data_IF_987156997800
#
_entry.id   IF_987156997800
#
_cell.length_a   1.000
_cell.length_b   1.000
_cell.length_c   1.000
_cell.angle_alpha   90.00
_cell.angle_beta   90.00
_cell.angle_gamma   90.00
#
_symmetry.space_group_name_H-M   'P 1'
#
loop_
_entity.id
_entity.type
_entity.pdbx_description
1 polymer ?
#
# COMPACT_ATOMS: atom_id res chain seq x y z
N UNK A 1 -4.94 -22.01 16.48
CA UNK A 1 -5.78 -20.50 17.11
C UNK A 1 -5.56 -19.39 15.67
N UNK A 2 -6.41 -18.96 15.43
CA UNK A 2 -5.87 -17.77 14.29
C UNK A 2 -5.83 -16.52 14.78
N UNK A 3 -4.25 -16.41 15.33
CA UNK A 3 -3.94 -15.18 15.99
C UNK A 3 -4.11 -13.86 15.04
N UNK A 4 -3.95 -13.78 14.19
CA UNK A 4 -4.83 -12.81 12.74
C UNK A 4 -6.30 -12.21 13.34
N UNK A 5 -7.26 -12.78 13.19
CA UNK A 5 -8.85 -13.13 13.78
C UNK A 5 -8.71 -12.34 15.23
N UNK A 6 -7.75 -13.29 16.08
CA UNK A 6 -7.82 -13.06 17.82
C UNK A 6 -7.43 -11.21 17.84
N UNK A 7 -5.95 -11.39 17.11
CA UNK A 7 -5.62 -9.92 16.68
C UNK A 7 -6.62 -8.77 16.20
N UNK A 8 -7.08 -8.87 15.28
CA UNK A 8 -8.11 -8.16 14.82
C UNK A 8 -9.27 -7.94 15.34
N UNK A 9 -9.96 -8.68 16.23
CA UNK A 9 -11.09 -9.01 17.08
C UNK A 9 -11.19 -7.80 18.18
N UNK A 10 -9.85 -8.19 18.92
CA UNK A 10 -9.36 -7.31 19.76
C UNK A 10 -9.26 -5.66 19.85
N UNK A 11 -8.70 -5.83 18.60
CA UNK A 11 -8.01 -3.91 17.62
C UNK A 11 -9.44 -3.35 17.90
N UNK A 12 -10.56 -3.82 16.93
CA UNK A 12 -11.76 -4.02 16.56
C UNK A 12 -12.48 -3.27 18.38
N UNK A 13 -12.75 -3.92 18.85
CA UNK A 13 -13.40 -4.18 20.33
C UNK A 13 -12.73 -2.76 21.44
N UNK A 14 -11.10 -2.27 21.13
CA UNK A 14 -10.74 -1.49 21.69
C UNK A 14 -11.10 -0.55 20.65
N UNK A 15 -11.42 -0.14 19.27
CA UNK A 15 -12.07 1.26 19.07
C UNK A 15 -12.90 1.40 19.11
N UNK A 16 -13.43 0.11 19.42
CA UNK A 16 -15.68 0.49 19.20
C UNK A 16 -15.51 1.10 20.71
N UNK A 17 -14.54 0.49 21.78
CA UNK A 17 -14.67 1.12 23.28
C UNK A 17 -14.06 2.32 23.14
N UNK A 18 -12.90 2.92 22.60
CA UNK A 18 -12.55 4.06 22.60
C UNK A 18 -13.47 4.89 22.21
N UNK A 19 -14.21 4.75 20.73
CA UNK A 19 -15.24 5.48 19.91
C UNK A 19 -16.09 5.95 20.76
N UNK A 20 -16.79 4.90 21.70
CA UNK A 20 -18.02 4.74 22.72
C UNK A 20 -17.50 5.74 23.40
N UNK A 21 -16.52 5.48 24.42
CA UNK A 21 -15.75 6.58 25.13
C UNK A 21 -16.01 7.84 24.73
N UNK A 22 -15.13 8.35 23.86
CA UNK A 22 -15.16 9.85 23.28
C UNK A 22 -16.24 10.09 22.11
N UNK A 23 -17.97 9.55 22.21
CA UNK A 23 -18.54 9.51 21.53
C UNK A 23 -18.68 11.12 20.41
N UNK A 24 -18.76 11.98 22.06
CA UNK A 24 -19.14 13.39 21.96
C UNK A 24 -17.78 14.08 20.45
N UNK A 25 -16.55 13.29 20.16
CA UNK A 25 -15.53 13.74 19.67
C UNK A 25 -15.73 13.25 17.89
N UNK A 26 -16.76 12.48 17.84
CA UNK A 26 -16.64 11.81 17.01
C UNK A 26 -17.84 11.76 15.57
N UNK A 27 -17.70 12.22 14.84
CA UNK A 27 -19.33 12.47 13.75
C UNK A 27 -19.29 11.46 12.93
N UNK A 28 -20.64 10.93 12.81
CA UNK A 28 -20.98 9.87 12.19
C UNK A 28 -21.99 10.34 10.86
N UNK A 29 -20.32 10.34 10.07
CA UNK A 29 -21.16 11.40 8.53
C UNK A 29 -21.33 9.55 7.41
N UNK A 30 -23.33 9.86 6.69
CA UNK A 30 -23.42 8.75 6.19
C UNK A 30 -23.56 7.25 6.74
N UNK A 31 -23.74 7.38 7.82
CA UNK A 31 -23.86 6.16 8.67
C UNK A 31 -22.39 5.18 8.74
N UNK A 32 -21.51 5.35 8.04
CA UNK A 32 -20.58 4.67 7.19
C UNK A 32 -19.05 5.06 7.78
N UNK A 33 -18.74 6.40 7.70
CA UNK A 33 -17.93 6.82 8.43
C UNK A 33 -18.19 7.63 9.48
N UNK A 34 -16.82 7.29 10.67
CA UNK A 34 -16.63 7.35 11.95
C UNK A 34 -15.48 8.32 12.03
N UNK A 35 -15.94 9.94 12.25
CA UNK A 35 -14.41 10.92 11.65
C UNK A 35 -14.14 11.72 13.03
N UNK A 36 -13.17 12.06 13.09
CA UNK A 36 -12.70 13.00 14.24
C UNK A 36 -11.69 14.03 13.59
N UNK A 37 -12.65 14.97 13.72
CA UNK A 37 -12.02 16.41 13.52
C UNK A 37 -10.72 16.81 14.03
N UNK A 38 -9.90 17.33 13.84
CA UNK A 38 -8.37 17.95 14.30
C UNK A 38 -7.46 19.17 13.61
N UNK A 39 -7.23 20.08 14.53
CA UNK A 39 -6.32 20.95 13.64
C UNK A 39 -4.98 20.51 13.58
N UNK A 40 -4.54 19.72 14.18
CA UNK A 40 -3.19 19.20 14.08
C UNK A 40 -2.73 18.79 12.55
N UNK A 41 -1.59 19.23 12.08
CA UNK A 41 -0.64 19.07 10.59
C UNK A 41 -1.15 20.22 9.65
N UNK A 42 -1.91 20.82 10.35
CA UNK A 42 -2.07 21.79 9.52
C UNK A 42 -1.59 23.45 9.13
N UNK A 43 -0.67 23.60 10.27
CA UNK A 43 0.47 24.00 10.66
C UNK A 43 1.52 23.44 9.02
N UNK A 44 1.89 22.41 9.53
CA UNK A 44 3.48 21.96 8.82
C UNK A 44 2.89 21.78 7.48
N UNK A 45 1.51 21.25 7.19
CA UNK A 45 1.29 21.35 5.64
C UNK A 45 1.34 22.76 5.32
N UNK A 46 1.04 23.53 5.57
CA UNK A 46 1.30 24.96 5.88
C UNK A 46 2.89 25.49 5.61
N UNK A 47 3.58 25.15 6.06
CA UNK A 47 4.91 25.37 6.02
C UNK A 47 6.00 24.87 4.61
N UNK A 48 5.53 23.50 4.63
CA UNK A 48 5.91 22.72 3.07
C UNK A 48 6.18 23.15 2.74
N UNK A 49 3.94 23.93 2.14
CA UNK A 49 3.35 24.79 0.71
C UNK A 49 4.63 25.49 0.62
N UNK A 50 5.57 26.38 1.79
CA UNK A 50 5.96 27.21 0.83
C UNK A 50 7.42 26.93 -0.34
N UNK A 51 7.57 25.57 -0.43
CA UNK A 51 8.13 24.91 -1.28
C UNK A 51 7.80 24.80 -2.33
N UNK A 52 7.17 26.00 -3.36
CA UNK A 52 6.00 26.15 -4.59
C UNK A 52 6.84 25.51 -5.64
N UNK A 53 7.90 25.68 -5.53
CA UNK A 53 8.61 25.19 -6.81
C UNK A 53 8.53 23.72 -7.24
N UNK A 54 8.97 22.97 -6.03
CA UNK A 54 8.78 21.14 -5.92
C UNK A 54 7.24 21.13 -5.82
N UNK A 55 6.61 21.75 -4.99
CA UNK A 55 4.86 21.29 -5.11
C UNK A 55 4.20 21.27 -6.12
N UNK A 56 4.75 22.21 -7.23
CA UNK A 56 4.19 22.76 -8.63
C UNK A 56 4.74 21.40 -9.93
N UNK A 57 5.99 21.17 -9.26
CA UNK A 57 6.79 20.38 -10.24
C UNK A 57 5.81 18.82 -9.85
N UNK A 58 6.07 18.56 -8.74
CA UNK A 58 5.16 16.83 -8.24
C UNK A 58 3.68 17.14 -8.84
N UNK A 59 2.86 18.01 -8.39
CA UNK A 59 1.29 18.62 -9.25
C UNK A 59 0.90 18.30 -10.47
N UNK A 60 1.98 18.92 -11.34
CA UNK A 60 1.88 18.86 -12.50
C UNK A 60 2.29 17.78 -12.76
N UNK A 61 3.59 16.81 -12.56
CA UNK A 61 3.69 15.52 -12.83
C UNK A 61 2.18 14.45 -12.55
N UNK A 62 1.92 14.65 -11.76
CA UNK A 62 0.46 13.93 -10.38
C UNK A 62 -0.58 13.69 -11.49
N UNK A 63 -0.68 14.64 -12.44
CA UNK A 63 -1.93 14.70 -13.37
C UNK A 63 -2.17 13.97 -14.58
N UNK A 64 -1.22 14.18 -15.56
CA UNK A 64 -0.90 12.88 -16.45
C UNK A 64 -0.26 11.44 -15.62
N UNK A 65 -0.01 11.43 -14.91
CA UNK A 65 0.09 10.16 -14.13
C UNK A 65 -1.16 9.86 -13.69
N UNK A 66 -1.89 10.72 -13.07
CA UNK A 66 -3.48 10.10 -12.78
C UNK A 66 -4.70 9.34 -13.62
N UNK A 67 -4.40 10.18 -14.81
CA UNK A 67 -5.35 9.89 -16.32
C UNK A 67 -4.24 8.70 -16.63
N UNK A 68 -2.69 8.41 -16.80
CA UNK A 68 -3.18 6.90 -17.28
C UNK A 68 -3.20 6.19 -16.31
N UNK A 69 -3.33 6.12 -15.09
CA UNK A 69 -3.75 5.26 -14.09
C UNK A 69 -5.11 5.22 -14.15
N UNK A 70 -5.94 5.86 -14.55
CA UNK A 70 -7.27 6.11 -14.36
C UNK A 70 -7.57 5.14 -15.56
N UNK A 71 -7.10 5.54 -17.08
CA UNK A 71 -7.35 4.46 -18.29
C UNK A 71 -6.80 3.12 -18.38
N UNK A 72 -5.43 3.03 -17.40
CA UNK A 72 -5.22 1.35 -17.41
C UNK A 72 -6.04 0.88 -16.58
N UNK A 73 -6.98 1.34 -15.36
CA UNK A 73 -7.49 0.41 -15.04
C UNK A 73 -8.54 0.25 -15.18
N UNK A 74 -9.09 1.41 -15.89
CA UNK A 74 -10.29 1.69 -17.13
C UNK A 74 -10.01 0.31 -17.85
N UNK A 75 -9.08 -0.24 -18.66
CA UNK A 75 -9.12 -0.55 -19.27
C UNK A 75 -8.58 -2.51 -18.71
N UNK A 76 -8.17 -2.44 -17.97
CA UNK A 76 -8.00 -3.77 -17.37
C UNK A 76 -9.62 -3.96 -16.58
N UNK A 77 -10.13 -3.42 -16.22
CA UNK A 77 -11.97 -3.49 -15.89
C UNK A 77 -12.57 -3.85 -16.88
N UNK A 78 -12.31 -3.32 -18.17
CA UNK A 78 -12.78 -3.66 -19.55
C UNK A 78 -12.82 -5.00 -19.96
N UNK A 79 -11.36 -5.53 -19.97
CA UNK A 79 -10.71 -7.21 -20.00
C UNK A 79 -11.16 -8.05 -19.11
N UNK A 80 -11.54 -7.60 -17.81
CA UNK A 80 -12.16 -8.35 -16.81
C UNK A 80 -13.38 -8.84 -17.56
N UNK A 81 -14.41 -7.88 -18.06
CA UNK A 81 -15.85 -7.78 -18.77
C UNK A 81 -15.88 -8.93 -19.42
N UNK A 82 -15.02 -8.87 -20.21
CA UNK A 82 -14.85 -9.38 -21.88
C UNK A 82 -14.32 -10.80 -21.11
N UNK A 83 -13.78 -11.20 -20.33
CA UNK A 83 -13.55 -12.34 -19.82
C UNK A 83 -14.09 -13.10 -19.12
N UNK A 84 -15.63 -12.27 -18.23
CA UNK A 84 -16.27 -13.26 -17.60
C UNK A 84 -17.24 -13.38 -18.34
N UNK A 85 -17.72 -12.87 -19.50
CA UNK A 85 -18.93 -12.68 -20.49
C UNK A 85 -18.64 -13.95 -21.42
N UNK A 86 -16.74 -14.40 -21.83
CA UNK A 86 -16.35 -15.33 -22.78
C UNK A 86 -16.30 -16.59 -21.53
N UNK A 87 -16.40 -16.61 -20.07
CA UNK A 87 -15.83 -17.97 -19.63
C UNK A 87 -14.54 -18.02 -19.04
N UNK A 88 -13.81 -17.06 -19.52
CA UNK A 88 -11.53 -17.42 -19.81
C UNK A 88 -11.17 -16.42 -18.48
N UNK A 89 -12.27 -16.23 -17.34
CA UNK A 89 -11.05 -14.80 -16.66
C UNK A 89 -10.63 -15.82 -16.05
N UNK A 90 -9.47 -15.92 -15.31
CA UNK A 90 -8.73 -15.85 -14.25
C UNK A 90 -8.45 -15.41 -12.96
N UNK A 91 -8.12 -13.91 -13.81
CA UNK A 91 -7.40 -12.78 -12.28
C UNK A 91 -8.12 -11.54 -12.10
N UNK A 92 -9.16 -11.11 -11.52
CA UNK A 92 -10.18 -9.86 -11.31
C UNK A 92 -9.37 -8.95 -10.81
N UNK A 93 -9.91 -7.60 -10.47
CA UNK A 93 -9.67 -6.83 -9.98
C UNK A 93 -10.52 -6.97 -8.63
N UNK A 94 -9.85 -7.23 -7.40
CA UNK A 94 -10.08 -8.33 -6.06
C UNK A 94 -9.87 -6.63 -4.93
N UNK A 95 -10.96 -5.98 -4.31
CA UNK A 95 -10.84 -5.37 -3.13
C UNK A 95 -9.81 -5.82 -2.21
N UNK A 96 -8.71 -5.23 -1.71
CA UNK A 96 -7.67 -5.20 -0.89
C UNK A 96 -8.48 -4.72 0.71
N UNK A 97 -8.25 -6.03 1.53
CA UNK A 97 -9.29 -5.92 3.03
C UNK A 97 -8.28 -7.11 3.30
N UNK A 98 -7.44 -6.11 4.66
CA UNK A 98 -6.54 -7.06 5.41
C UNK A 98 -6.99 -8.04 6.39
N UNK A 99 -6.47 -9.02 6.56
CA UNK A 99 -6.84 -9.78 7.22
C UNK A 99 -7.80 -10.71 6.29
N UNK A 100 -8.52 -10.48 5.15
CA UNK A 100 -9.22 -11.42 4.75
C UNK A 100 -8.90 -12.11 3.31
N UNK A 101 -8.85 -13.06 3.35
CA UNK A 101 -8.82 -14.05 2.39
C UNK A 101 -10.18 -13.67 0.73
N UNK A 102 -10.16 -13.11 -0.28
CA UNK A 102 -11.22 -12.83 -1.07
C UNK A 102 -10.32 -13.99 -1.88
N UNK A 103 -11.89 -14.63 -1.96
CA UNK A 103 -11.79 -15.94 -3.65
C UNK A 103 -11.56 -15.42 -4.34
N UNK A 104 -10.56 -16.54 -4.95
CA UNK A 104 -9.88 -16.38 -6.50
C UNK A 104 -8.36 -15.05 -6.71
N UNK A 105 -8.44 -14.22 -5.70
CA UNK A 105 -7.71 -13.61 -5.26
C UNK A 105 -6.25 -14.36 -5.39
N UNK A 106 -5.40 -13.83 -5.93
CA UNK A 106 -3.60 -14.64 -5.48
C UNK A 106 -3.14 -13.71 -4.36
N UNK A 107 -3.67 -12.34 -4.07
CA UNK A 107 -3.04 -11.90 -2.96
C UNK A 107 -3.68 -12.00 -1.58
N UNK A 108 -3.09 -11.98 -0.21
CA UNK A 108 -3.62 -12.04 0.65
C UNK A 108 -2.57 -10.99 1.63
N UNK A 109 -3.23 -9.87 1.96
CA UNK A 109 -2.59 -9.06 2.97
C UNK A 109 -2.74 -9.62 4.31
N UNK A 110 -2.16 -9.45 5.25
CA UNK A 110 -1.68 -9.79 7.06
C UNK A 110 -2.75 -8.59 7.16
N UNK A 111 -3.44 -9.02 8.10
CA UNK A 111 -4.43 -7.85 9.34
C UNK A 111 -3.26 -6.56 9.40
N UNK A 112 -2.19 -7.00 10.61
CA UNK A 112 -0.92 -5.64 11.10
C UNK A 112 -0.46 -5.11 9.57
N UNK A 113 -0.19 -5.75 8.78
CA UNK A 113 0.31 -4.83 7.45
C UNK A 113 -0.32 -4.13 7.16
N UNK A 114 -1.70 -4.78 6.81
CA UNK A 114 -2.29 -4.23 5.62
C UNK A 114 -3.43 -2.54 6.36
N UNK A 115 -3.20 -3.19 7.79
CA UNK A 115 -3.77 -2.01 8.47
C UNK A 115 -2.70 -0.38 8.73
N UNK A 116 -1.81 -0.86 9.06
CA UNK A 116 -0.44 -0.13 9.09
C UNK A 116 -0.23 1.04 7.45
N UNK A 117 -0.20 0.04 6.85
CA UNK A 117 -0.49 0.49 5.30
C UNK A 117 -1.40 1.37 4.92
N UNK A 118 -2.34 1.01 5.03
CA UNK A 118 -3.23 2.08 4.43
C UNK A 118 -2.97 2.92 5.96
N UNK A 119 -3.24 3.39 7.14
CA UNK A 119 -2.93 4.26 7.75
C UNK A 119 -2.16 5.18 7.03
N UNK A 120 -0.79 4.76 6.96
CA UNK A 120 0.35 5.46 5.95
C UNK A 120 0.15 6.03 4.99
N UNK A 121 -0.56 5.30 4.13
CA UNK A 121 -0.95 5.63 2.62
C UNK A 121 -1.93 6.73 3.36
N UNK A 122 -3.21 6.58 3.79
CA UNK A 122 -3.79 7.50 3.96
C UNK A 122 -3.17 9.44 4.47
N UNK A 123 -2.16 8.78 5.44
CA UNK A 123 -2.22 10.13 6.21
C UNK A 123 -1.10 11.02 5.25
N UNK A 124 -0.54 9.95 4.06
CA UNK A 124 0.30 10.79 3.12
C UNK A 124 0.03 11.28 2.02
N UNK A 125 -1.49 10.34 1.62
CA UNK A 125 -2.53 10.98 0.73
C UNK A 125 -2.74 12.25 0.92
N UNK A 126 -3.73 12.41 2.06
CA UNK A 126 -4.51 13.50 2.33
C UNK A 126 -3.11 14.87 3.05
N UNK A 127 -2.71 14.40 3.30
CA UNK A 127 -1.01 15.11 3.85
C UNK A 127 -0.74 16.28 2.31
N UNK A 128 -0.45 14.94 1.24
CA UNK A 128 -0.01 15.88 -0.42
C UNK A 128 -1.42 16.55 -0.70
N UNK A 129 -2.86 16.54 -0.80
CA UNK A 129 -3.61 17.17 -1.26
C UNK A 129 -3.96 18.82 0.02
N UNK A 130 -3.11 18.58 1.18
CA UNK A 130 -3.64 19.75 2.29
C UNK A 130 -2.42 20.71 1.61
N UNK A 131 -0.80 20.28 1.31
CA UNK A 131 0.31 20.51 0.92
C UNK A 131 -0.27 21.49 -0.56
N UNK A 132 -0.50 20.47 -1.28
CA UNK A 132 -0.76 21.28 -2.56
C UNK A 132 -1.79 21.91 -2.63
N UNK A 133 -3.02 21.93 -1.92
CA UNK A 133 -4.45 23.02 -2.26
C UNK A 133 -3.28 24.47 -1.06
N UNK A 134 -2.57 24.15 -0.37
CA UNK A 134 -2.04 25.03 0.74
C UNK A 134 -0.95 26.12 -0.42
N UNK A 135 -0.46 25.55 -1.12
CA UNK A 135 0.21 25.96 -2.17
C UNK A 135 -0.37 26.89 -3.43
N UNK A 136 -1.43 26.47 -3.72
CA UNK A 136 -2.38 26.80 -4.72
C UNK A 136 -3.37 28.29 -4.11
N UNK A 137 -2.84 28.21 -2.71
CA UNK A 137 -3.75 29.40 -1.72
C UNK A 137 -4.94 29.06 -1.21
N UNK A 138 -5.12 27.94 -1.15
CA UNK A 138 -6.44 27.52 -0.50
C UNK A 138 -6.56 27.51 0.94
N UNK A 139 -7.55 27.88 1.71
CA UNK A 139 -7.32 27.93 3.02
C UNK A 139 -8.05 26.22 3.46
N UNK A 140 -6.93 25.96 4.14
CA UNK A 140 -7.38 24.49 4.92
C UNK A 140 -8.23 24.43 6.09
N UNK A 141 -9.38 24.35 6.34
CA UNK A 141 -10.24 24.18 7.42
C UNK A 141 -9.99 23.27 8.96
N UNK A 142 -10.00 22.25 8.38
CA UNK A 142 -9.28 20.99 9.38
C UNK A 142 -8.60 19.97 8.91
N UNK A 143 -8.22 18.79 9.43
CA UNK A 143 -7.68 17.52 9.26
C UNK A 143 -8.50 16.79 10.24
N UNK A 144 -8.33 15.51 10.32
CA UNK A 144 -9.00 14.33 11.09
C UNK A 144 -8.57 12.83 10.49
N UNK A 145 -8.85 12.05 11.39
CA UNK A 145 -8.92 10.56 10.94
C UNK A 145 -9.80 10.05 11.25
N UNK A 146 -10.31 8.71 11.09
CA UNK A 146 -11.78 7.56 10.98
C UNK A 146 -11.28 6.66 10.45
N UNK A 147 -12.86 6.01 10.44
CA UNK A 147 -12.61 4.79 9.91
C UNK A 147 -14.03 4.55 8.76
N UNK A 148 -13.69 4.07 7.71
CA UNK A 148 -14.95 3.82 6.77
C UNK A 148 -15.37 2.73 6.92
N UNK A 149 -16.14 2.05 7.73
CA UNK A 149 -16.70 0.78 8.03
C UNK A 149 -15.38 0.42 9.23
N UNK A 150 -14.64 -0.56 8.76
CA UNK A 150 -13.71 -0.96 9.73
C UNK A 150 -11.78 -0.34 8.81
N UNK A 151 -11.64 -0.10 7.74
CA UNK A 151 -10.94 0.56 7.17
C UNK A 151 -10.18 1.76 8.04
N UNK A 152 -9.25 2.39 8.26
CA UNK A 152 -8.65 3.51 8.95
C UNK A 152 -8.56 4.48 7.47
N UNK A 153 -8.97 5.46 7.53
CA UNK A 153 -8.98 6.72 7.13
C UNK A 153 -8.67 8.07 7.90
N UNK A 154 -7.71 8.89 6.83
CA UNK A 154 -7.46 10.23 7.06
C UNK A 154 -8.30 10.98 6.38
N UNK A 155 -8.49 12.33 6.38
CA UNK A 155 -9.22 13.79 5.73
C UNK A 155 -8.31 14.92 5.83
N UNK A 156 -8.00 15.73 5.07
CA UNK A 156 -8.24 17.37 5.26
C UNK A 156 -9.15 17.95 4.17
N UNK A 157 -9.95 18.77 5.22
CA UNK A 157 -10.71 19.50 4.54
C UNK A 157 -10.25 21.01 4.33
N UNK A 158 -10.19 20.99 2.78
CA UNK A 158 -10.36 22.89 2.67
C UNK A 158 -11.48 23.40 2.25
N UNK A 159 -11.61 24.80 2.10
CA UNK A 159 -12.54 25.60 1.66
C UNK A 159 -13.46 25.23 1.00
N UNK A 160 -14.57 24.72 0.16
CA UNK A 160 -15.42 24.22 -0.44
C UNK A 160 -15.31 25.68 -1.94
N UNK A 161 -15.13 26.74 -1.23
CA UNK A 161 -16.19 28.00 -1.77
C UNK A 161 -14.71 28.07 -2.75
N UNK A 162 -13.73 28.23 -2.12
CA UNK A 162 -12.18 28.28 -2.81
C UNK A 162 -12.04 27.36 -3.69
N UNK A 163 -12.37 26.23 -3.36
CA UNK A 163 -11.91 24.88 -4.23
C UNK A 163 -13.03 25.52 -5.82
N UNK A 164 -13.95 26.23 -5.49
CA UNK A 164 -15.07 25.63 -6.40
C UNK A 164 -14.99 26.96 -7.63
N UNK A 165 -14.04 28.00 -7.05
CA UNK A 165 -13.47 29.28 -7.70
C UNK A 165 -12.43 29.09 -8.09
N UNK A 166 -11.46 28.01 -7.80
CA UNK A 166 -10.09 27.94 -8.37
C UNK A 166 -9.92 27.39 -9.84
N UNK A 167 -9.13 27.92 -10.40
CA UNK A 167 -9.03 27.73 -11.94
C UNK A 167 -8.84 26.05 -11.63
N UNK A 168 -9.04 25.78 -13.11
CA UNK A 168 -9.10 24.07 -13.32
C UNK A 168 -7.98 23.59 -13.22
N UNK A 169 -6.86 23.84 -13.13
CA UNK A 169 -5.57 23.44 -13.14
C UNK A 169 -5.22 22.93 -11.94
N UNK A 170 -5.45 24.67 -11.10
CA UNK A 170 -4.89 24.05 -9.35
C UNK A 170 -5.82 22.74 -8.82
N UNK A 171 -7.51 23.34 -9.51
CA UNK A 171 -8.44 21.69 -9.03
C UNK A 171 -7.81 20.43 -9.41
N UNK A 172 -7.50 20.34 -10.67
CA UNK A 172 -6.46 19.33 -11.08
C UNK A 172 -5.31 18.82 -10.80
N UNK A 173 -4.60 19.43 -10.00
CA UNK A 173 -3.11 19.29 -9.61
C UNK A 173 -3.36 19.11 -7.48
N UNK A 174 -4.71 19.55 -7.10
CA UNK A 174 -5.17 19.06 -5.73
C UNK A 174 -5.70 17.32 -6.28
N UNK A 175 -6.27 17.20 -6.76
CA UNK A 175 -7.33 15.79 -7.15
C UNK A 175 -6.44 15.15 -7.23
N UNK A 176 -5.02 14.94 -8.16
CA UNK A 176 -4.59 14.08 -8.41
C UNK A 176 -3.24 13.91 -7.45
N UNK A 177 -3.25 14.86 -6.48
CA UNK A 177 -1.68 14.70 -5.46
C UNK A 177 -1.29 13.93 -4.34
N UNK A 178 -3.07 13.60 -4.00
CA UNK A 178 -2.76 12.25 -2.75
C UNK A 178 -2.46 10.72 -3.65
N UNK A 179 -3.33 10.75 -4.84
CA UNK A 179 -2.97 9.13 -5.46
C UNK A 179 -1.53 9.36 -6.08
N UNK A 180 -0.78 10.27 -6.67
CA UNK A 180 0.67 10.51 -6.75
C UNK A 180 1.74 10.04 -5.61
N UNK A 181 0.61 10.51 -4.77
CA UNK A 181 1.92 10.82 -3.33
C UNK A 181 2.18 9.34 -2.96
N UNK A 182 0.91 8.37 -3.06
CA UNK A 182 0.87 6.86 -3.08
C UNK A 182 1.43 6.34 -3.89
N UNK A 183 1.72 6.90 -5.15
CA UNK A 183 2.98 5.70 -6.39
C UNK A 183 4.09 6.38 -5.77
N UNK A 184 4.39 7.31 -5.48
CA UNK A 184 5.93 7.89 -5.17
C UNK A 184 6.02 6.97 -3.81
N UNK A 185 5.28 6.73 -2.66
CA UNK A 185 5.37 6.13 -1.33
C UNK A 185 5.86 4.81 -2.11
N UNK A 186 5.07 4.10 -2.86
CA UNK A 186 5.55 2.57 -3.53
C UNK A 186 7.12 2.62 -3.84
N UNK A 187 7.00 3.16 -5.05
CA UNK A 187 7.93 3.66 -5.76
C UNK A 187 9.30 3.69 -4.40
N UNK A 188 9.56 4.51 -3.58
CA UNK A 188 10.53 5.09 -2.93
C UNK A 188 10.28 3.57 -1.48
N UNK A 189 9.61 3.03 -1.13
CA UNK A 189 9.42 1.38 -0.58
C UNK A 189 10.11 0.53 -1.41
N UNK A 190 9.80 0.73 -2.53
CA UNK A 190 10.05 -0.25 -3.44
C UNK A 190 11.66 0.12 -3.63
N UNK A 191 12.49 0.82 -3.58
CA UNK A 191 14.08 1.17 -3.54
C UNK A 191 14.35 0.83 -2.42
N UNK A 192 13.60 1.62 -1.15
CA UNK A 192 14.55 0.85 0.20
C UNK A 192 14.46 -0.51 -0.07
N UNK A 193 13.67 -1.49 -0.29
CA UNK A 193 13.56 -2.76 -0.14
C UNK A 193 14.80 -3.27 -1.15
N UNK A 194 14.68 -3.29 -2.49
CA UNK A 194 15.86 -3.60 -3.00
C UNK A 194 17.08 -3.11 -3.06
N UNK A 195 17.58 -2.12 -2.68
CA UNK A 195 18.64 -1.43 -2.42
C UNK A 195 19.07 -1.25 -1.17
N UNK A 196 18.53 -0.86 -0.07
CA UNK A 196 19.02 -1.41 1.57
C UNK A 196 18.67 -2.40 1.97
N UNK A 197 17.59 -2.86 1.76
CA UNK A 197 17.29 -4.33 2.86
C UNK A 197 17.77 -5.48 1.24
N UNK A 198 17.62 -5.30 0.37
CA UNK A 198 18.31 -6.82 -0.85
C UNK A 198 19.64 -6.85 -0.23
N UNK A 199 20.88 -5.86 -0.68
CA UNK A 199 22.11 -6.58 -0.11
C UNK A 199 22.04 -7.35 1.28
N UNK A 200 21.40 -6.86 2.31
CA UNK A 200 20.57 -7.56 4.15
C UNK A 200 20.50 -8.79 3.98
N UNK A 201 19.58 -9.00 3.15
CA UNK A 201 18.80 -10.26 3.20
C UNK A 201 19.85 -11.53 2.82
N UNK A 202 20.48 -10.84 1.15
CA UNK A 202 21.56 -11.82 0.67
C UNK A 202 22.67 -11.78 1.65
N UNK A 203 23.21 -11.36 2.49
CA UNK A 203 24.22 -10.93 3.29
C UNK A 203 23.94 -12.15 4.51
N UNK A 204 22.35 -11.76 5.07
CA UNK A 204 22.31 -12.50 6.11
C UNK A 204 21.45 -14.49 5.57
N UNK A 205 21.43 -14.38 4.65
CA UNK A 205 21.14 -16.07 3.72
C UNK A 205 22.81 -16.25 3.49
N UNK A 206 22.77 -17.23 5.31
CA UNK A 206 24.01 -18.13 4.67
C UNK A 206 23.83 -19.23 4.36
N UNK A 207 24.53 -19.42 2.73
CA UNK A 207 24.29 -20.35 1.98
C UNK A 207 24.79 -21.69 2.26
N UNK A 208 24.03 -22.81 3.05
CA UNK A 208 24.47 -24.01 4.03
C UNK A 208 24.50 -25.39 2.44
N UNK A 209 25.14 -25.43 1.67
CA UNK A 209 25.65 -26.39 0.83
C UNK A 209 24.80 -25.60 -0.25
N UNK A 210 24.52 -26.76 -1.42
CA UNK A 210 23.91 -26.83 -2.68
C UNK A 210 22.35 -28.06 -2.55
N UNK A 211 21.32 -27.04 -2.79
CA UNK A 211 19.85 -27.59 -2.56
C UNK A 211 20.01 -28.79 -4.25
N UNK A 212 19.56 -30.02 -3.85
CA UNK A 212 19.39 -31.15 -5.26
C UNK A 212 17.74 -30.51 -5.03
N UNK A 213 16.88 -29.76 -6.08
CA UNK A 213 15.86 -29.79 -6.36
C UNK A 213 15.39 -30.67 -7.11
N UNK A 214 15.75 -31.48 -8.03
CA UNK A 214 15.70 -33.03 -8.58
C UNK A 214 16.77 -33.53 -9.10
N UNK A 215 16.09 -34.66 -8.73
CA UNK A 215 17.23 -35.98 -9.97
C UNK A 215 17.05 -36.14 -10.53
N UNK A 216 17.33 -36.47 -11.93
CA UNK A 216 17.04 -37.09 -12.93
C UNK A 216 17.51 -38.73 -13.17
N UNK A 217 16.41 -39.41 -13.20
CA UNK A 217 16.36 -40.89 -13.27
C UNK A 217 17.60 -41.63 -14.46
N UNK A 218 17.82 -42.52 -13.97
CA UNK A 218 19.61 -42.88 -14.30
C UNK A 218 20.79 -42.37 -14.54
N UNK A 219 21.06 -41.42 -14.32
CA UNK A 219 22.04 -40.35 -14.44
C UNK A 219 22.83 -40.51 -12.51
N UNK A 220 23.99 -40.08 -12.55
CA UNK A 220 24.87 -40.72 -11.12
C UNK A 220 24.72 -40.30 -9.88
N UNK A 221 23.99 -39.25 -9.69
CA UNK A 221 22.96 -39.07 -8.50
C UNK A 221 21.85 -39.88 -8.27
N UNK A 222 20.73 -40.27 -9.19
CA UNK A 222 19.77 -41.34 -8.97
C UNK A 222 20.44 -42.94 -9.02
N UNK A 223 21.80 -43.16 -9.41
CA UNK A 223 22.37 -44.19 -9.15
C UNK A 223 23.26 -44.14 -8.04
N UNK A 224 23.16 -43.00 -7.68
CA UNK A 224 24.10 -43.26 -5.78
C UNK A 224 22.65 -42.89 -5.06
N UNK A 225 21.71 -43.13 -5.23
CA UNK A 225 20.59 -43.22 -4.35
C UNK A 225 20.39 -41.74 -3.21
N UNK A 226 20.47 -40.58 -4.11
CA UNK A 226 20.50 -39.43 -3.36
C UNK A 226 18.85 -39.03 -3.60
N UNK A 227 18.32 -38.36 -2.53
CA UNK A 227 17.11 -38.15 -2.95
C UNK A 227 16.75 -37.01 -3.04
N UNK A 228 16.08 -36.55 -4.18
CA UNK A 228 15.79 -35.16 -4.37
C UNK A 228 15.12 -34.02 -3.13
N UNK A 229 15.63 -33.04 -2.96
CA UNK A 229 15.11 -32.03 -1.72
C UNK A 229 16.64 -31.83 -0.67
N UNK A 230 17.37 -33.47 -0.97
CA UNK A 230 18.59 -33.07 0.17
C UNK A 230 19.49 -31.98 -0.25
N UNK A 231 20.39 -31.42 0.36
CA UNK A 231 21.45 -30.38 0.42
C UNK A 231 22.89 -31.00 1.00
N UNK A 232 23.33 -30.55 -0.06
CA UNK A 232 24.63 -31.07 -0.65
C UNK A 232 25.71 -30.04 0.40
N UNK A 233 26.55 -30.62 0.89
CA UNK A 233 27.37 -29.64 2.21
C UNK A 233 28.58 -29.60 1.63
N UNK A 234 29.23 -31.15 1.36
CA UNK A 234 30.87 -31.43 0.79
C UNK A 234 30.60 -32.20 -0.37
N UNK A 235 31.97 -31.73 -1.00
CA UNK A 235 32.63 -33.21 -1.94
C UNK A 235 33.91 -33.39 -1.69
N UNK A 236 33.89 -34.57 -1.53
CA UNK A 236 35.41 -35.08 -1.20
C UNK A 236 35.96 -34.92 0.35
N UNK A 237 35.27 -34.24 0.97
CA UNK A 237 35.73 -33.06 2.25
C UNK A 237 35.43 -31.79 2.06
N UNK A 238 35.33 -31.48 0.91
CA UNK A 238 36.03 -30.04 0.58
C UNK A 238 34.21 -29.45 1.00
N UNK A 239 34.09 -28.52 1.98
CA UNK A 239 32.75 -28.22 1.87
C UNK A 239 32.05 -27.33 0.47
N UNK A 240 31.05 -27.11 0.11
CA UNK A 240 30.65 -26.78 -0.95
C UNK A 240 29.05 -25.60 -0.39
N UNK A 241 29.23 -24.48 -0.47
CA UNK A 241 27.78 -23.23 -0.11
C UNK A 241 27.51 -22.68 -1.56
N UNK A 242 28.06 -23.18 -2.87
CA UNK A 242 27.31 -22.79 -3.99
C UNK A 242 27.36 -23.96 -5.20
N UNK A 243 26.55 -23.58 -6.19
CA UNK A 243 26.83 -24.23 -7.07
C UNK A 243 28.03 -24.23 -8.11
N UNK A 244 28.63 -23.01 -7.72
CA UNK A 244 29.61 -22.50 -8.50
C UNK A 244 31.18 -23.53 -7.77
N UNK A 245 31.04 -23.45 -6.56
CA UNK A 245 31.82 -23.97 -5.73
C UNK A 245 32.66 -25.30 -6.40
#
# INVERSE_FOLDING_TARGET
>A
MNWELITAVFFYSIIGILIYINRAKFEIIHKIFIVHKTQKGLGLMKKLSKYTSLWKVFSTLAIPTAVFCALWVGQQLWYNVLGIIAGTSGAGVYPVIPGVHIPGSPIFIPFWHGVIAIGVLAVVHEFAHGIVASMEGLKLKATGFGFLAFLPLAFVEMDEDQLKEAPRLSRLRIAASGAFANICMWILFSLLLGFVFGPFLNSAVVNAGVNLTEVNPGFAADIAGLPSGSTLYDIDGVPINTVQD
#
